data_IF_216537338522
#
_entry.id   IF_216537338522
#
_cell.length_a   1.000
_cell.length_b   1.000
_cell.length_c   1.000
_cell.angle_alpha   90.00
_cell.angle_beta   90.00
_cell.angle_gamma   90.00
#
_symmetry.space_group_name_H-M   'P 1'
#
loop_
_entity.id
_entity.type
_entity.pdbx_description
1 polymer ?
#
# COMPACT_ATOMS: atom_id res chain seq x y z
N UNK A 1 4.47 -0.59 22.29
CA UNK A 1 3.88 -1.44 21.31
C UNK A 1 4.13 -1.06 20.10
N UNK A 2 5.02 0.04 19.79
CA UNK A 2 5.86 0.57 18.39
C UNK A 2 7.12 -0.48 18.38
N UNK A 3 7.65 -0.76 20.01
CA UNK A 3 9.44 -1.33 19.75
C UNK A 3 8.69 -3.30 19.13
N UNK A 4 7.90 -3.62 19.46
CA UNK A 4 7.23 -4.97 18.83
C UNK A 4 7.19 -4.52 17.44
N UNK A 5 6.70 -3.65 16.72
CA UNK A 5 6.21 -3.16 15.28
C UNK A 5 7.38 -2.88 14.94
N UNK A 6 8.64 -1.76 14.91
CA UNK A 6 9.99 -1.81 14.51
C UNK A 6 10.59 -3.29 14.83
N UNK A 7 10.20 -4.31 15.58
CA UNK A 7 11.60 -5.95 15.64
C UNK A 7 10.98 -6.59 14.17
N UNK A 8 9.61 -6.65 13.71
CA UNK A 8 9.04 -6.95 12.60
C UNK A 8 9.76 -6.63 11.43
N UNK A 9 9.23 -5.18 11.20
CA UNK A 9 9.70 -4.06 10.21
C UNK A 9 11.90 -4.41 9.85
N UNK A 10 12.12 -4.56 10.88
CA UNK A 10 13.86 -4.83 10.74
C UNK A 10 13.98 -6.23 10.28
N UNK A 11 13.10 -7.31 10.77
CA UNK A 11 13.31 -8.54 10.32
C UNK A 11 12.57 -8.92 8.83
N UNK A 12 11.96 -8.22 8.63
CA UNK A 12 11.13 -7.80 6.90
C UNK A 12 12.67 -8.07 5.99
N UNK A 13 12.86 -6.68 6.68
CA UNK A 13 14.22 -6.21 5.73
C UNK A 13 15.36 -6.97 6.01
N UNK A 14 15.81 -7.58 6.47
CA UNK A 14 16.58 -8.79 7.00
C UNK A 14 16.33 -10.35 5.72
N UNK A 15 15.52 -10.20 5.82
CA UNK A 15 14.58 -11.25 4.79
C UNK A 15 14.41 -10.52 3.05
N UNK A 16 14.37 -9.47 3.03
CA UNK A 16 14.53 -8.75 1.77
C UNK A 16 15.96 -8.66 1.33
N UNK A 17 17.24 -8.94 1.69
CA UNK A 17 18.72 -8.58 1.98
C UNK A 17 19.00 -10.05 0.97
N UNK A 18 20.10 -10.03 -0.29
CA UNK A 18 20.80 -10.97 -0.45
C UNK A 18 22.07 -11.74 0.10
N UNK A 19 21.16 -12.98 0.68
CA UNK A 19 21.96 -13.48 1.51
C UNK A 19 23.78 -14.14 0.71
N UNK A 20 24.79 -14.33 1.37
CA UNK A 20 25.94 -14.65 0.92
C UNK A 20 25.81 -15.77 -0.67
N UNK A 21 26.19 -15.00 -1.34
CA UNK A 21 25.64 -15.70 -2.97
C UNK A 21 24.21 -15.84 -3.40
N UNK A 22 23.87 -14.59 -2.98
CA UNK A 22 22.61 -14.18 -3.06
C UNK A 22 21.43 -14.79 -3.63
N UNK A 23 21.56 -15.95 -2.69
CA UNK A 23 20.61 -17.30 -3.25
C UNK A 23 19.32 -17.20 -1.89
N UNK A 24 18.99 -16.17 -1.09
CA UNK A 24 18.23 -16.39 0.52
C UNK A 24 17.10 -15.35 0.50
N UNK A 25 16.81 -14.77 -0.70
CA UNK A 25 16.01 -13.53 -0.75
C UNK A 25 14.36 -14.36 -0.13
N UNK A 26 13.75 -13.97 0.32
CA UNK A 26 12.20 -14.68 0.88
C UNK A 26 11.36 -13.00 1.12
N UNK A 27 10.79 -12.41 -0.50
CA UNK A 27 10.12 -11.89 -0.10
C UNK A 27 8.66 -11.74 0.19
N UNK A 28 7.98 -13.05 -0.37
CA UNK A 28 6.80 -13.56 0.44
C UNK A 28 6.82 -13.18 2.10
N UNK A 29 7.85 -14.11 2.70
CA UNK A 29 8.09 -13.74 4.30
C UNK A 29 8.13 -12.39 4.64
N UNK A 30 9.15 -11.85 4.05
CA UNK A 30 9.05 -10.47 4.08
C UNK A 30 7.83 -9.77 4.26
N UNK A 31 6.74 -9.60 3.17
CA UNK A 31 5.57 -8.87 2.93
C UNK A 31 4.70 -9.46 4.14
N UNK A 32 4.63 -10.91 4.56
CA UNK A 32 3.78 -10.87 5.59
C UNK A 32 4.04 -10.23 6.79
N UNK A 33 5.61 -9.79 7.21
CA UNK A 33 6.02 -9.55 8.07
C UNK A 33 5.72 -7.49 8.30
N UNK A 34 6.02 -7.18 7.06
CA UNK A 34 5.35 -5.84 6.66
C UNK A 34 4.05 -5.47 7.03
N UNK A 35 2.99 -6.70 6.19
CA UNK A 35 1.70 -6.52 6.78
C UNK A 35 1.36 -6.25 7.54
N UNK A 36 1.82 -7.11 9.00
CA UNK A 36 1.39 -7.44 10.46
C UNK A 36 1.80 -6.58 10.51
N UNK A 37 3.15 -5.54 10.34
CA UNK A 37 3.34 -4.35 11.20
C UNK A 37 3.00 -3.08 10.72
N UNK A 38 2.44 -2.84 9.32
CA UNK A 38 1.30 -1.64 8.96
C UNK A 38 0.29 -1.92 9.81
N UNK A 39 -0.43 -3.05 10.02
CA UNK A 39 -1.69 -3.32 10.74
C UNK A 39 -1.34 -2.95 12.52
N UNK A 40 -0.51 -2.80 12.92
CA UNK A 40 -0.30 -2.69 14.01
C UNK A 40 -0.21 -0.88 14.12
N UNK A 41 1.14 -0.52 13.22
CA UNK A 41 1.24 1.02 13.20
C UNK A 41 -0.34 1.71 13.08
N UNK A 42 -1.26 1.30 11.88
CA UNK A 42 -2.42 1.41 12.11
C UNK A 42 -3.29 1.36 13.06
N UNK A 43 -3.30 0.49 13.80
CA UNK A 43 -4.20 0.13 15.52
C UNK A 43 -3.46 1.60 16.28
N UNK A 44 -1.98 1.82 16.48
CA UNK A 44 -1.55 2.89 17.06
C UNK A 44 -2.05 4.35 16.15
N UNK A 45 -2.65 4.09 15.38
CA UNK A 45 -2.67 5.14 14.81
C UNK A 45 -1.72 6.45 14.38
N UNK A 46 -0.34 5.34 14.04
CA UNK A 46 0.47 5.82 13.60
C UNK A 46 0.63 5.95 11.76
N UNK A 47 -0.80 6.92 11.50
CA UNK A 47 -0.71 6.51 10.05
C UNK A 47 0.21 6.14 9.21
N UNK A 48 0.98 7.02 9.00
CA UNK A 48 2.38 7.96 8.00
C UNK A 48 3.09 5.99 7.94
N UNK A 49 3.45 5.75 9.32
CA UNK A 49 4.02 4.60 9.57
C UNK A 49 3.62 3.49 9.21
N UNK A 50 2.09 3.44 9.36
CA UNK A 50 1.78 2.92 8.74
C UNK A 50 1.28 2.09 6.74
N UNK A 51 0.89 3.79 6.22
CA UNK A 51 1.25 3.78 4.90
C UNK A 51 2.80 3.39 4.30
N UNK A 52 3.70 3.86 5.05
CA UNK A 52 4.99 3.38 4.59
C UNK A 52 5.59 2.14 4.76
N UNK A 53 4.98 1.33 5.81
CA UNK A 53 4.88 0.04 5.95
C UNK A 53 4.44 -0.76 4.79
N UNK A 54 3.10 -0.48 4.65
CA UNK A 54 2.26 -1.39 4.01
C UNK A 54 3.07 -1.03 1.96
N UNK A 55 3.49 0.26 1.81
CA UNK A 55 4.11 -0.15 0.46
C UNK A 55 5.35 -0.81 0.61
N UNK A 56 6.43 -0.84 1.62
CA UNK A 56 7.37 -2.12 1.64
C UNK A 56 7.04 -3.46 1.56
N UNK A 57 5.26 -3.88 2.13
CA UNK A 57 4.87 -4.87 1.90
C UNK A 57 4.63 -5.27 0.18
N UNK A 58 3.98 -4.21 -0.21
CA UNK A 58 3.68 -3.98 -1.55
C UNK A 58 4.58 -4.62 -2.24
N UNK A 59 5.98 -3.64 -2.20
CA UNK A 59 7.15 -4.07 -2.70
C UNK A 59 7.56 -5.51 -2.66
N UNK A 60 7.51 -6.35 -1.82
CA UNK A 60 7.93 -7.00 -1.24
C UNK A 60 6.84 -8.43 -1.81
N UNK A 61 5.58 -8.45 -2.05
CA UNK A 61 4.87 -9.08 -2.83
C UNK A 61 5.04 -9.15 -4.07
N UNK A 62 5.40 -7.88 -4.32
CA UNK A 62 5.34 -7.67 -5.80
C UNK A 62 6.91 -8.52 -6.62
N UNK A 63 7.80 -8.14 -6.00
CA UNK A 63 9.19 -9.17 -5.87
C UNK A 63 8.51 -10.89 -5.50
N UNK A 64 8.18 -11.35 -5.15
CA UNK A 64 7.28 -12.34 -4.89
C UNK A 64 6.36 -12.84 -5.86
N UNK A 65 6.29 -11.77 -6.81
CA UNK A 65 5.17 -12.19 -7.76
C UNK A 65 3.69 -12.58 -7.52
N UNK A 66 3.17 -12.03 -6.59
CA UNK A 66 1.79 -12.07 -5.53
C UNK A 66 1.08 -10.70 -6.08
N UNK A 67 0.73 -10.42 -6.96
CA UNK A 67 -0.08 -9.36 -7.84
C UNK A 67 -1.17 -9.48 -7.46
N UNK A 68 -1.84 -10.49 -6.08
CA UNK A 68 -3.54 -9.92 -5.19
C UNK A 68 -2.62 -9.45 -4.25
N UNK A 69 -2.16 -10.37 -3.17
CA UNK A 69 -1.42 -9.10 -2.20
C UNK A 69 -0.70 -8.04 -2.48
N UNK A 70 -0.19 -7.93 -3.71
CA UNK A 70 0.45 -6.31 -3.92
C UNK A 70 -0.53 -5.31 -4.20
N UNK A 71 -1.73 -5.65 -4.88
CA UNK A 71 -2.99 -4.51 -4.70
C UNK A 71 -3.55 -4.48 -3.29
N UNK A 72 -3.68 -5.33 -2.58
CA UNK A 72 -4.23 -4.99 -0.98
C UNK A 72 -3.86 -4.37 -0.39
N UNK A 73 -2.64 -4.54 -0.98
CA UNK A 73 -1.02 -3.42 0.46
C UNK A 73 -1.29 -2.22 -0.36
N UNK A 74 -1.29 -1.77 -1.69
CA UNK A 74 -1.71 -0.46 -1.72
C UNK A 74 -2.50 0.15 -1.46
N UNK A 75 -4.28 -0.74 -1.52
CA UNK A 75 -5.31 -0.09 -0.96
C UNK A 75 -5.11 0.04 0.26
N UNK A 76 -4.63 -1.24 1.65
CA UNK A 76 -4.41 -0.64 2.76
C UNK A 76 -3.27 0.81 3.19
N UNK A 77 -2.71 0.67 2.16
CA UNK A 77 -1.29 2.25 1.99
C UNK A 77 -2.09 3.51 1.41
N UNK A 78 -2.86 3.09 1.03
CA UNK A 78 -3.77 4.80 0.73
C UNK A 78 -5.13 4.88 1.61
N UNK A 79 -5.74 4.22 2.07
CA UNK A 79 -6.26 4.20 3.53
C UNK A 79 -5.71 4.66 4.50
N UNK A 80 -4.36 4.26 4.94
CA UNK A 80 -3.17 4.87 6.11
C UNK A 80 -3.03 6.45 5.33
N UNK A 81 -2.65 6.61 4.22
CA UNK A 81 -2.24 7.81 4.06
C UNK A 81 -3.68 8.74 3.46
N UNK A 82 -4.73 8.66 3.44
CA UNK A 82 -6.05 9.42 3.63
C UNK A 82 -6.14 10.19 5.13
N UNK A 83 -5.22 9.64 5.87
CA UNK A 83 -5.45 10.39 7.50
C UNK A 83 -3.90 11.28 7.48
N UNK A 84 -3.33 11.53 6.72
CA UNK A 84 -2.10 12.27 6.98
C UNK A 84 -1.83 13.57 5.49
N UNK A 85 -2.29 12.43 4.45
CA UNK A 85 -2.14 13.72 2.97
C UNK A 85 -3.03 12.84 1.94
N UNK A 86 -4.52 13.75 1.58
CA UNK A 86 -5.00 13.19 0.56
C UNK A 86 -4.37 13.04 -0.80
N UNK A 87 -3.25 13.81 -1.21
CA UNK A 87 -2.54 13.44 -2.40
C UNK A 87 -1.59 12.52 -2.26
N UNK A 88 -0.96 11.99 -1.38
CA UNK A 88 -0.58 10.50 -1.22
C UNK A 88 -1.03 9.15 -1.37
N UNK A 89 -2.47 9.41 -0.67
CA UNK A 89 -3.40 8.49 -0.90
C UNK A 89 -4.04 8.48 -2.10
N UNK A 90 -4.29 9.26 -3.19
CA UNK A 90 -4.76 9.89 -4.37
C UNK A 90 -3.77 8.89 -5.11
N UNK A 91 -2.32 9.37 -5.54
CA UNK A 91 -1.01 8.86 -6.14
C UNK A 91 -1.12 7.41 -5.71
N UNK A 92 -1.44 6.88 -4.76
CA UNK A 92 -1.26 5.23 -4.34
C UNK A 92 -2.34 4.58 -4.79
N UNK A 93 -3.75 5.37 -4.48
CA UNK A 93 -5.35 4.43 -5.19
C UNK A 93 -4.56 4.46 -6.36
N UNK A 94 -4.26 5.12 -7.35
CA UNK A 94 -4.26 5.05 -8.46
C UNK A 94 -3.23 4.02 -9.53
N UNK A 95 -2.58 3.82 -8.03
CA UNK A 95 -1.50 2.52 -8.96
C UNK A 95 -2.49 1.45 -8.66
N UNK A 96 -3.03 1.56 -7.61
CA UNK A 96 -3.87 0.03 -7.48
C UNK A 96 -4.86 0.13 -8.53
N UNK A 97 -5.83 1.15 -9.05
CA UNK A 97 -6.71 1.02 -9.54
C UNK A 97 -6.20 0.42 -11.53
N UNK A 98 -4.82 1.09 -11.59
CA UNK A 98 -4.21 0.91 -12.36
C UNK A 98 -3.90 -0.72 -12.73
N UNK A 99 -3.55 -1.16 -11.95
CA UNK A 99 -3.25 -2.65 -11.64
C UNK A 99 -4.72 -3.13 -11.65
N UNK A 100 -5.40 -3.05 -11.19
CA UNK A 100 -6.71 -3.82 -11.15
C UNK A 100 -7.60 -3.70 -12.65
N UNK A 101 -7.33 -2.73 -12.86
CA UNK A 101 -7.68 -2.94 -14.88
C UNK A 101 -7.00 -3.37 -15.64
N UNK A 102 -5.91 -3.13 -15.72
CA UNK A 102 -5.00 -4.28 -15.97
C UNK A 102 -4.76 -6.04 -15.78
N UNK A 103 -5.04 -5.77 -14.73
CA UNK A 103 -6.08 -7.93 -14.39
C UNK A 103 -7.56 -8.08 -14.75
N UNK A 104 -8.19 -6.88 -15.29
CA UNK A 104 -9.78 -7.00 -16.00
C UNK A 104 -10.52 -6.96 -15.00
N UNK A 105 -10.24 -6.50 -13.84
CA UNK A 105 -11.11 -6.27 -12.48
C UNK A 105 -11.42 -5.06 -12.46
N UNK A 106 -12.37 -4.71 -13.15
CA UNK A 106 -12.91 -3.32 -13.69
C UNK A 106 -13.98 -2.60 -12.24
N UNK A 107 -14.92 -4.26 -12.02
CA UNK A 107 -15.27 -2.96 -10.45
C UNK A 107 -14.34 -2.78 -9.78
N UNK A 108 -13.34 -3.49 -9.27
CA UNK A 108 -12.79 -3.18 -8.35
C UNK A 108 -11.65 -1.77 -8.38
N UNK A 109 -11.47 -1.31 -9.81
CA UNK A 109 -10.94 -0.20 -10.50
C UNK A 109 -11.88 0.87 -9.90
N UNK A 110 -13.25 0.60 -10.58
CA UNK A 110 -14.17 1.80 -10.44
C UNK A 110 -14.30 2.02 -8.86
N UNK A 111 -14.56 0.97 -8.05
CA UNK A 111 -14.64 1.97 -6.58
C UNK A 111 -13.58 2.66 -6.37
N UNK A 112 -12.23 2.44 -6.43
CA UNK A 112 -11.22 3.47 -6.33
C UNK A 112 -10.54 4.50 -6.97
N UNK A 113 -10.64 4.43 -8.20
CA UNK A 113 -11.56 5.84 -8.83
C UNK A 113 -12.71 6.50 -8.06
N UNK A 114 -13.90 5.61 -7.86
CA UNK A 114 -15.06 6.80 -6.95
C UNK A 114 -14.47 6.90 -5.50
N UNK A 115 -13.53 6.19 -4.97
CA UNK A 115 -12.88 6.85 -3.56
C UNK A 115 -11.81 8.00 -4.13
N UNK A 116 -11.31 7.99 -4.85
CA UNK A 116 -10.30 9.56 -5.52
C UNK A 116 -11.63 10.47 -5.70
N UNK A 117 -12.54 10.28 -6.82
CA UNK A 117 -13.49 11.49 -6.70
C UNK A 117 -13.95 11.73 -5.44
N UNK A 118 -14.45 11.30 -4.96
CA UNK A 118 -14.76 11.88 -3.52
C UNK A 118 -13.93 12.49 -2.50
N UNK A 119 -12.58 11.81 -2.82
CA UNK A 119 -11.41 12.76 -2.20
C UNK A 119 -11.00 14.17 -2.61
N UNK A 120 -11.05 14.32 -4.22
CA UNK A 120 -10.83 15.68 -4.74
C UNK A 120 -12.24 16.45 -4.40
N UNK A 121 -13.66 16.18 -4.23
CA UNK A 121 -15.13 16.59 -4.06
C UNK A 121 -14.40 17.36 -2.44
N UNK A 122 -14.19 16.78 -1.30
CA UNK A 122 -14.10 16.99 -0.30
C UNK A 122 -12.67 17.64 0.07
N UNK A 123 -11.61 17.83 -1.11
CA UNK A 123 -10.33 18.75 -0.75
C UNK A 123 -10.81 19.93 -1.35
N UNK A 124 -12.11 20.49 -2.18
CA UNK A 124 -12.37 21.80 -2.39
C UNK A 124 -11.72 21.63 -4.12
N UNK A 125 -11.34 20.63 -4.87
CA UNK A 125 -10.34 20.96 -6.09
C UNK A 125 -11.30 20.27 -7.05
N UNK A 126 -12.93 21.04 -6.98
CA UNK A 126 -13.36 20.76 -8.42
C UNK A 126 -13.11 20.53 -9.50
N UNK A 127 -11.89 20.78 -9.86
CA UNK A 127 -11.03 20.19 -11.07
C UNK A 127 -10.47 19.72 -11.56
N UNK A 128 -9.90 18.95 -10.30
CA UNK A 128 -9.24 17.48 -10.28
C UNK A 128 -10.26 16.11 -9.97
N UNK A 129 -11.51 16.78 -9.33
CA UNK A 129 -12.81 15.82 -9.54
C UNK A 129 -13.47 15.52 -11.01
N UNK A 130 -13.41 16.38 -11.81
CA UNK A 130 -13.98 16.15 -13.01
C UNK A 130 -12.94 14.91 -13.41
N UNK A 131 -11.92 15.17 -13.90
CA UNK A 131 -10.94 14.26 -14.84
C UNK A 131 -10.61 13.04 -14.06
N UNK A 132 -11.25 12.71 -12.65
CA UNK A 132 -10.83 11.91 -12.19
C UNK A 132 -12.59 10.50 -11.89
N UNK A 133 -13.48 10.96 -12.81
CA UNK A 133 -14.73 10.33 -13.29
C UNK A 133 -14.22 9.99 -14.83
N UNK A 134 -13.77 10.61 -15.50
CA UNK A 134 -13.31 10.43 -16.80
C UNK A 134 -12.80 9.01 -17.47
#
# INVERSE_FOLDING_TARGET
>A
MTDKTAALVAEARQKMKPGFFGLFRKPDEAGELFEKAGGQYKLAKEWKESGDTYMLAADAFKEANDTTKTKNMYVEAAKAYKKVSSADAIRVYKIAATMHSEASQLSSAAKIYKEIGEMYESDHDLKSAIDAYS
#
